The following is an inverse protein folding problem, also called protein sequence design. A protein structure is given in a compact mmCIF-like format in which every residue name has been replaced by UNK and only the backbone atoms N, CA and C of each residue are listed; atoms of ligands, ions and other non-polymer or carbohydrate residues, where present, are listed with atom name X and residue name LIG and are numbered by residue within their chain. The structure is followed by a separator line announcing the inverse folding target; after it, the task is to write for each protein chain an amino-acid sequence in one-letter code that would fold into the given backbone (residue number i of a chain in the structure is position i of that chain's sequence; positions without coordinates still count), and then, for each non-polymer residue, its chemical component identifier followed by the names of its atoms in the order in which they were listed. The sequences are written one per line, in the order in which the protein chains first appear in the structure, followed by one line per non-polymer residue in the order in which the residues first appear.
data_IF_522908658371
#
_entry.id   IF_522908658371
#
_cell.length_a   1.000
_cell.length_b   1.000
_cell.length_c   1.000
_cell.angle_alpha   90.00
_cell.angle_beta   90.00
_cell.angle_gamma   90.00
#
_symmetry.space_group_name_H-M   'P 1'
#
loop_
_entity.id
_entity.type
_entity.pdbx_description
1 polymer ?
#
# COMPACT_ATOMS: atom_id res chain seq x y z
N UNK A 1 18.40 29.78 -11.86
CA UNK A 1 18.93 28.32 -11.80
C UNK A 1 17.70 27.96 -10.85
N UNK A 2 16.39 27.11 -10.95
CA UNK A 2 15.99 26.95 -10.35
C UNK A 2 16.46 25.53 -10.00
N UNK A 3 16.71 25.38 -8.53
CA UNK A 3 17.33 24.18 -7.89
C UNK A 3 15.76 23.56 -7.67
N UNK A 4 16.26 22.99 -8.74
CA UNK A 4 14.53 21.74 -8.63
C UNK A 4 14.99 20.77 -7.50
N UNK A 5 14.59 20.64 -6.67
CA UNK A 5 14.68 20.00 -5.16
C UNK A 5 14.59 18.86 -5.81
N UNK A 6 14.68 17.98 -6.06
CA UNK A 6 14.53 16.09 -6.68
C UNK A 6 13.62 15.81 -5.13
N UNK A 7 12.10 15.36 -6.05
CA UNK A 7 11.23 14.87 -5.11
C UNK A 7 11.63 13.36 -4.85
N UNK A 8 12.17 13.31 -3.42
CA UNK A 8 12.29 12.18 -3.45
C UNK A 8 11.06 11.00 -2.73
N UNK A 9 10.41 11.45 -2.51
CA UNK A 9 9.13 10.90 -2.15
C UNK A 9 8.19 11.63 -2.50
N UNK A 10 6.52 10.76 -3.31
CA UNK A 10 5.20 10.94 -3.27
C UNK A 10 4.40 10.16 -2.90
N UNK A 11 3.32 11.03 -2.15
CA UNK A 11 2.57 10.71 -1.34
C UNK A 11 1.18 10.74 -2.53
N UNK A 12 0.59 10.18 -2.50
CA UNK A 12 -0.92 10.09 -3.58
C UNK A 12 -1.94 8.91 -3.14
N UNK A 13 -2.82 8.90 -3.26
CA UNK A 13 -4.46 7.97 -2.81
C UNK A 13 -4.81 8.39 -3.77
N UNK A 14 -6.50 7.10 -3.93
CA UNK A 14 -6.94 7.60 -4.53
C UNK A 14 -8.37 7.06 -3.65
N UNK A 15 -9.61 7.77 -3.73
CA UNK A 15 -10.95 7.28 -2.97
C UNK A 15 -12.02 7.20 -4.03
N UNK A 16 -12.44 6.27 -3.50
CA UNK A 16 -13.74 5.60 -4.13
C UNK A 16 -14.93 5.25 -2.59
N UNK A 17 -16.40 6.55 -3.45
CA UNK A 17 -17.48 6.15 -2.36
C UNK A 17 -18.28 5.45 -3.44
N UNK A 18 -18.96 4.30 -2.64
CA UNK A 18 -20.19 3.97 -2.95
C UNK A 18 -21.10 4.27 -2.54
N UNK A 19 -22.29 5.21 -2.66
CA UNK A 19 -23.66 5.50 -1.76
C UNK A 19 -24.44 4.82 -1.45
N UNK A 20 -24.71 3.90 -2.50
CA UNK A 20 -25.55 2.69 -2.48
C UNK A 20 -24.66 1.78 -1.80
N UNK A 21 -23.52 1.02 -1.37
CA UNK A 21 -23.12 0.48 -0.54
C UNK A 21 -22.81 0.97 0.87
N UNK A 22 -23.22 2.38 0.93
CA UNK A 22 -22.42 2.51 2.40
C UNK A 22 -21.74 2.71 3.30
N UNK A 23 -20.05 2.59 2.25
CA UNK A 23 -19.08 2.04 2.06
C UNK A 23 -18.07 2.54 1.32
N UNK A 24 -17.17 3.06 1.80
CA UNK A 24 -15.65 4.13 1.26
C UNK A 24 -14.64 3.18 1.06
N UNK A 25 -13.87 3.48 0.01
CA UNK A 25 -12.24 3.33 0.69
C UNK A 25 -11.18 3.97 0.22
N UNK A 26 -10.08 3.71 0.88
CA UNK A 26 -9.11 4.99 0.28
C UNK A 26 -7.94 4.24 -0.08
N UNK A 27 -7.37 3.67 -1.17
CA UNK A 27 -5.84 3.31 -1.24
C UNK A 27 -5.16 4.61 -1.23
N UNK A 28 -3.47 4.52 -0.33
CA UNK A 28 -3.09 4.80 -0.14
C UNK A 28 -1.48 4.65 -0.44
N UNK A 29 -0.65 5.67 -1.70
CA UNK A 29 0.10 5.09 -2.04
C UNK A 29 1.43 6.09 -1.77
N UNK A 30 2.40 5.72 -0.44
CA UNK A 30 4.03 6.08 -1.00
C UNK A 30 5.03 5.74 -1.65
N UNK A 31 5.06 6.56 -2.66
CA UNK A 31 6.59 6.20 -3.40
C UNK A 31 7.98 6.86 -2.85
N UNK A 32 8.22 5.92 -2.66
CA UNK A 32 10.36 6.40 -2.54
C UNK A 32 10.83 6.20 -3.54
N UNK A 33 11.25 7.26 -4.57
CA UNK A 33 11.81 6.85 -5.42
C UNK A 33 13.71 6.85 -5.30
N UNK A 34 14.33 7.10 -3.83
CA UNK A 34 15.24 7.11 -3.46
C UNK A 34 15.56 5.22 -3.62
N UNK A 35 14.87 5.02 -2.74
CA UNK A 35 14.29 3.77 -2.28
C UNK A 35 13.97 2.59 -3.08
N UNK A 36 13.39 3.12 -3.86
CA UNK A 36 12.52 2.27 -5.35
C UNK A 36 11.41 1.58 -4.67
N UNK A 37 10.66 1.91 -3.31
CA UNK A 37 9.62 1.07 -2.76
C UNK A 37 8.51 2.24 -3.01
N UNK A 38 7.34 1.13 -3.42
CA UNK A 38 5.63 1.58 -3.01
C UNK A 38 5.59 1.14 -1.79
N UNK A 39 4.97 1.68 -0.98
CA UNK A 39 3.98 0.93 0.48
C UNK A 39 2.91 1.85 -0.32
N UNK A 40 1.94 0.96 0.41
CA UNK A 40 0.31 0.92 -0.14
C UNK A 40 -0.64 0.43 0.90
N UNK A 41 -1.54 0.84 1.43
CA UNK A 41 -2.53 0.26 2.47
C UNK A 41 -3.79 1.13 2.34
N UNK A 42 -5.11 -0.13 2.20
CA UNK A 42 -6.30 0.26 1.56
C UNK A 42 -6.88 0.37 3.07
N UNK A 43 -7.71 1.77 3.07
CA UNK A 43 -8.51 2.12 4.52
C UNK A 43 -9.59 1.76 3.66
N UNK A 44 -10.82 1.07 4.69
CA UNK A 44 -12.01 0.95 3.96
C UNK A 44 -13.07 1.89 5.58
N UNK A 45 -14.10 2.23 5.19
CA UNK A 45 -14.96 3.02 6.21
C UNK A 45 -16.20 2.41 5.53
N UNK A 46 -16.93 2.08 7.24
CA UNK A 46 -18.55 1.93 6.91
C UNK A 46 -18.90 2.95 7.73
N UNK A 47 -20.46 2.62 8.30
CA UNK A 47 -20.78 3.45 8.82
C UNK A 47 -20.38 3.39 10.24
N UNK A 48 -19.57 2.35 10.97
CA UNK A 48 -19.65 2.07 12.38
C UNK A 48 -18.11 1.63 12.71
N UNK A 49 -17.23 2.02 11.02
CA UNK A 49 -15.50 1.61 12.13
C UNK A 49 -14.58 1.99 10.62
N UNK A 50 -14.05 2.10 11.29
CA UNK A 50 -12.78 2.26 9.93
C UNK A 50 -11.74 0.78 10.03
N UNK A 51 -11.27 0.03 8.59
CA UNK A 51 -10.29 -0.66 9.10
C UNK A 51 -9.22 -0.62 8.17
N UNK A 52 -8.04 -1.04 8.11
CA UNK A 52 -6.72 -0.84 7.43
C UNK A 52 -6.16 -2.67 7.39
N UNK A 53 -5.87 -2.61 6.31
CA UNK A 53 -5.61 -3.81 5.33
C UNK A 53 -3.82 -3.76 5.81
N UNK A 54 -3.75 -5.02 5.93
CA UNK A 54 -1.69 -5.20 5.68
C UNK A 54 -1.00 -4.29 5.09
N UNK A 55 -0.07 -3.45 5.28
CA UNK A 55 0.68 -2.82 4.06
C UNK A 55 1.10 -3.57 3.63
N UNK A 56 1.32 -2.99 1.78
CA UNK A 56 1.82 -4.18 0.83
C UNK A 56 2.94 -3.26 0.41
N UNK A 57 4.18 -4.03 0.19
CA UNK A 57 5.40 -2.99 0.07
C UNK A 57 5.84 -3.87 -1.55
N UNK A 58 6.00 -2.45 -2.28
CA UNK A 58 6.13 -3.19 -3.96
C UNK A 58 8.20 -2.47 -4.54
N UNK A 59 8.69 -3.34 -4.96
CA UNK A 59 10.33 -2.71 -5.41
C UNK A 59 9.91 -2.14 -6.61
N UNK A 60 10.64 -1.43 -7.42
CA UNK A 60 10.41 -0.77 -8.67
C UNK A 60 11.62 -1.23 -9.57
N UNK A 61 11.35 -2.33 -9.96
CA UNK A 61 12.38 -2.65 -11.33
C UNK A 61 12.62 -1.69 -12.34
N UNK A 62 13.86 -0.75 -12.56
CA UNK A 62 13.70 0.31 -13.35
C UNK A 62 14.20 -0.61 -14.96
N UNK A 63 14.97 -1.88 -14.83
CA UNK A 63 15.42 -2.41 -15.69
C UNK A 63 14.17 -2.97 -16.43
N UNK A 64 13.37 -3.50 -15.91
CA UNK A 64 12.14 -4.69 -16.37
C UNK A 64 11.28 -3.13 -16.62
N UNK A 65 11.33 -2.12 -16.14
CA UNK A 65 9.72 -1.54 -15.75
C UNK A 65 8.36 -2.21 -15.41
N UNK A 66 9.16 -3.14 -13.75
CA UNK A 66 8.13 -3.75 -13.59
C UNK A 66 7.54 -3.82 -12.13
N UNK A 67 6.54 -3.37 -11.30
CA UNK A 67 6.62 -3.48 -9.99
C UNK A 67 6.51 -4.98 -9.32
N UNK A 68 7.52 -5.33 -8.44
CA UNK A 68 7.61 -6.99 -7.91
C UNK A 68 6.90 -6.47 -6.14
N UNK A 69 6.12 -7.20 -6.40
CA UNK A 69 5.45 -7.52 -4.75
C UNK A 69 6.47 -8.25 -3.49
N UNK A 70 6.30 -7.38 -2.61
CA UNK A 70 7.32 -8.28 -1.46
C UNK A 70 6.26 -8.95 -0.66
N UNK A 71 6.68 -10.73 -1.30
CA UNK A 71 5.76 -11.62 -0.16
C UNK A 71 6.11 -11.35 1.00
N UNK A 72 5.25 -10.91 2.04
CA UNK A 72 5.33 -11.08 3.58
C UNK A 72 5.79 -12.51 3.71
N UNK A 73 6.51 -13.02 4.54
CA UNK A 73 6.53 -14.38 4.92
C UNK A 73 5.97 -15.05 6.15
N UNK A 74 5.56 -13.88 6.46
CA UNK A 74 4.88 -14.15 8.06
C UNK A 74 3.52 -14.81 7.81
N UNK A 75 3.50 -15.98 7.27
CA UNK A 75 2.84 -16.89 7.08
C UNK A 75 3.53 -18.20 7.91
N UNK A 76 3.84 -18.22 8.89
CA UNK A 76 4.24 -18.98 10.25
C UNK A 76 2.70 -19.31 10.36
N UNK A 77 2.48 -20.95 9.84
CA UNK A 77 0.99 -21.79 10.17
C UNK A 77 1.36 -22.09 11.30
N UNK A 78 0.64 -21.35 12.30
CA UNK A 78 0.25 -22.32 13.93
C UNK A 78 0.37 -23.84 13.84
N UNK A 79 1.35 -24.96 14.06
CA UNK A 79 1.23 -26.20 13.48
C UNK A 79 0.56 -26.38 14.95
N UNK A 80 -1.09 -26.76 14.81
CA UNK A 80 -2.06 -27.09 15.38
C UNK A 80 -1.51 -28.43 15.88
N UNK A 81 -0.64 -28.82 17.11
CA UNK A 81 -0.46 -29.72 17.79
C UNK A 81 -1.42 -30.38 18.18
N UNK A 82 -2.28 -31.21 17.78
CA UNK A 82 -3.45 -32.30 18.24
C UNK A 82 -2.56 -32.94 18.79
N UNK A 83 -2.60 -33.19 20.31
CA UNK A 83 -2.07 -34.01 21.69
C UNK A 83 -3.09 -34.54 22.02
#
# INVERSE_FOLDING_TARGET
MANKLAVDSVLCYEYYNNADALSCYEQLYYIDLGQRKIRTVMLTYDEESTTADSAQIYTIDLKTEHFQQEMNHDNKHQKTDNR
#
